data_IF_600081277711
#
_entry.id   IF_600081277711
#
_cell.length_a   1.000
_cell.length_b   1.000
_cell.length_c   1.000
_cell.angle_alpha   90.00
_cell.angle_beta   90.00
_cell.angle_gamma   90.00
#
_symmetry.space_group_name_H-M   'P 1'
#
loop_
_entity.id
_entity.type
_entity.pdbx_description
1 polymer ?
#
# COMPACT_ATOMS: atom_id res chain seq x y z
N UNK A 1 -14.57 -3.44 8.49
CA UNK A 1 -14.75 -5.14 7.50
C UNK A 1 -16.26 -4.45 6.55
N UNK A 2 -16.56 -4.41 5.14
CA UNK A 2 -17.33 -3.75 4.22
C UNK A 2 -18.57 -4.98 4.35
N UNK A 3 -20.18 -4.79 4.31
CA UNK A 3 -20.99 -5.47 4.86
C UNK A 3 -20.82 -6.69 3.60
N UNK A 4 -20.96 -6.30 2.64
CA UNK A 4 -20.80 -7.72 1.73
C UNK A 4 -20.18 -8.64 1.76
N UNK A 5 -18.51 -8.30 2.32
CA UNK A 5 -17.52 -9.25 2.81
C UNK A 5 -18.23 -9.98 3.98
N UNK A 6 -18.82 -9.78 4.97
CA UNK A 6 -19.47 -10.40 6.44
C UNK A 6 -20.81 -11.25 6.00
N UNK A 7 -21.40 -10.69 4.92
CA UNK A 7 -22.91 -11.97 4.45
C UNK A 7 -21.92 -12.55 3.53
N UNK A 8 -20.85 -12.63 2.28
CA UNK A 8 -20.04 -13.44 1.77
C UNK A 8 -19.39 -14.82 3.20
N UNK A 9 -19.25 -14.13 3.99
CA UNK A 9 -18.61 -15.06 5.26
C UNK A 9 -19.77 -15.68 5.91
N UNK A 10 -20.98 -15.10 6.42
CA UNK A 10 -21.50 -15.36 6.88
C UNK A 10 -22.41 -16.48 6.08
N UNK A 11 -22.64 -16.46 4.25
CA UNK A 11 -23.06 -17.96 3.51
C UNK A 11 -21.84 -19.08 3.10
N UNK A 12 -21.03 -18.92 3.82
CA UNK A 12 -20.27 -19.65 3.80
C UNK A 12 -19.14 -20.01 2.27
N UNK A 13 -19.07 -18.71 2.21
CA UNK A 13 -18.41 -18.74 0.62
C UNK A 13 -17.16 -18.17 0.52
N UNK A 14 -16.66 -18.26 1.76
CA UNK A 14 -15.50 -17.34 2.16
C UNK A 14 -14.68 -18.12 3.25
N UNK A 15 -14.06 -19.47 2.53
CA UNK A 15 -13.30 -20.53 3.17
C UNK A 15 -11.74 -19.70 3.40
N UNK A 16 -10.93 -20.19 4.38
CA UNK A 16 -9.57 -19.98 4.32
C UNK A 16 -9.24 -21.33 4.55
N UNK A 17 -8.53 -21.53 3.61
CA UNK A 17 -7.28 -22.85 3.26
C UNK A 17 -5.79 -22.73 3.48
N UNK A 18 -5.28 -23.50 4.05
CA UNK A 18 -4.04 -23.44 3.82
C UNK A 18 -3.04 -23.49 2.48
N UNK A 19 -2.00 -23.08 2.31
CA UNK A 19 -1.67 -22.54 0.98
C UNK A 19 -1.46 -24.29 0.05
N UNK A 20 -1.96 -24.39 -1.08
CA UNK A 20 -1.13 -25.44 -1.76
C UNK A 20 -0.05 -25.75 -2.02
N UNK A 21 0.53 -27.07 -1.83
CA UNK A 21 2.09 -27.31 -2.10
C UNK A 21 2.38 -27.29 -3.34
N UNK A 22 1.53 -27.73 -4.55
CA UNK A 22 2.04 -27.67 -6.16
C UNK A 22 0.78 -27.51 -6.53
N UNK A 23 0.74 -27.23 -8.48
CA UNK A 23 0.11 -27.03 -9.05
C UNK A 23 0.25 -28.49 -10.32
N UNK A 24 -0.86 -29.01 -10.93
CA UNK A 24 -0.99 -29.85 -11.48
C UNK A 24 -1.48 -28.89 -12.94
N UNK A 25 -1.58 -29.75 -14.16
CA UNK A 25 -2.15 -29.20 -15.59
C UNK A 25 -4.02 -28.54 -15.31
N UNK A 26 -4.60 -29.54 -14.26
CA UNK A 26 -5.90 -29.36 -14.06
C UNK A 26 -6.20 -29.08 -12.50
N UNK A 27 -5.75 -28.35 -12.25
CA UNK A 27 -5.57 -27.83 -10.11
C UNK A 27 -5.03 -27.92 -9.90
N UNK A 28 -5.27 -28.09 -8.10
CA UNK A 28 -3.49 -28.40 -7.13
C UNK A 28 -3.67 -29.31 -6.21
N UNK A 29 -2.33 -29.49 -5.81
CA UNK A 29 -2.16 -30.33 -4.85
C UNK A 29 -2.42 -29.95 -3.31
N UNK A 30 -2.83 -30.04 -2.01
CA UNK A 30 -2.63 -29.86 -0.86
C UNK A 30 -1.54 -30.84 -0.19
N UNK A 31 -1.14 -29.94 0.91
CA UNK A 31 -0.02 -30.32 1.60
C UNK A 31 -0.24 -31.99 1.68
N UNK A 32 -1.62 -32.36 2.34
CA UNK A 32 -2.09 -33.60 2.62
C UNK A 32 -2.08 -34.53 2.01
N UNK A 33 -1.64 -33.91 0.32
CA UNK A 33 -1.65 -34.98 -1.18
C UNK A 33 -3.23 -35.02 -1.85
N UNK A 34 -4.21 -34.38 -1.09
CA UNK A 34 -5.50 -34.23 -1.85
C UNK A 34 -5.29 -33.41 -2.71
N UNK A 35 -6.36 -33.68 -4.29
CA UNK A 35 -6.06 -33.03 -5.38
C UNK A 35 -7.45 -32.07 -5.52
N UNK A 36 -7.49 -31.03 -5.86
CA UNK A 36 -8.77 -30.12 -6.29
C UNK A 36 -8.54 -29.40 -7.67
N UNK A 37 -9.50 -29.54 -8.51
CA UNK A 37 -9.61 -29.35 -9.82
C UNK A 37 -9.63 -27.87 -9.79
N UNK A 38 -9.41 -26.62 -10.01
CA UNK A 38 -9.74 -25.38 -10.55
C UNK A 38 -9.23 -24.88 -11.64
N UNK A 39 -10.03 -23.91 -11.86
CA UNK A 39 -10.51 -23.30 -13.38
C UNK A 39 -9.68 -22.31 -13.85
N UNK A 40 -9.32 -21.76 -12.39
CA UNK A 40 -8.08 -20.32 -12.26
C UNK A 40 -7.69 -20.22 -11.22
N UNK A 41 -6.13 -19.63 -10.61
CA UNK A 41 -6.09 -19.57 -9.51
C UNK A 41 -5.54 -17.61 -9.64
N UNK A 42 -5.81 -16.59 -8.63
CA UNK A 42 -5.64 -15.28 -8.64
C UNK A 42 -4.86 -15.55 -7.34
N UNK A 43 -3.79 -14.73 -7.74
CA UNK A 43 -2.87 -14.28 -6.73
C UNK A 43 -3.33 -12.41 -6.21
N UNK A 44 -3.18 -12.78 -4.76
CA UNK A 44 -3.69 -11.98 -3.99
C UNK A 44 -2.69 -11.59 -3.06
N UNK A 45 -1.58 -11.55 -3.40
CA UNK A 45 -0.75 -11.80 -2.43
C UNK A 45 -0.45 -10.22 -1.79
N UNK A 46 -0.67 -9.20 -2.57
CA UNK A 46 -0.23 -8.03 -2.16
C UNK A 46 0.75 -7.73 -2.44
N UNK A 47 1.77 -6.37 -2.45
CA UNK A 47 3.07 -5.98 -3.08
C UNK A 47 3.70 -5.18 -1.80
N UNK A 48 5.22 -5.02 -2.47
CA UNK A 48 6.26 -4.16 -1.02
C UNK A 48 6.27 -3.15 -2.20
N UNK A 49 6.84 -1.74 -1.53
CA UNK A 49 6.92 -0.90 -1.71
C UNK A 49 8.15 -1.04 -2.31
N UNK A 50 8.56 0.08 -3.25
CA UNK A 50 10.05 -0.31 -4.04
C UNK A 50 10.45 0.94 -3.58
N UNK A 51 11.68 0.88 -2.48
CA UNK A 51 12.02 2.27 -2.01
C UNK A 51 13.61 2.22 -2.43
N UNK A 52 13.96 1.60 -2.94
CA UNK A 52 15.74 1.43 -3.03
C UNK A 52 16.17 2.41 -3.40
N UNK A 53 15.68 3.41 -4.34
CA UNK A 53 15.66 4.43 -4.56
C UNK A 53 15.66 5.79 -3.57
N UNK A 54 15.61 5.35 -2.73
CA UNK A 54 15.32 6.53 -1.64
C UNK A 54 16.40 6.32 -0.36
N UNK A 55 16.82 4.90 -0.59
CA UNK A 55 17.84 4.26 0.36
C UNK A 55 19.18 5.23 1.11
N UNK A 56 19.44 6.14 -0.29
CA UNK A 56 20.72 7.09 -0.30
C UNK A 56 20.35 8.04 0.63
N UNK A 57 19.37 8.13 1.02
CA UNK A 57 18.83 9.50 2.20
C UNK A 57 18.38 9.15 3.40
N UNK A 58 18.54 7.36 3.65
CA UNK A 58 18.77 7.22 5.18
C UNK A 58 17.42 7.49 5.77
N UNK A 59 16.38 7.42 4.88
CA UNK A 59 15.27 7.64 5.34
C UNK A 59 14.02 6.06 5.62
N UNK A 60 14.66 5.29 4.81
CA UNK A 60 13.98 4.04 4.76
C UNK A 60 14.15 2.96 5.99
N UNK A 61 12.63 2.88 6.82
CA UNK A 61 12.86 2.16 8.24
C UNK A 61 12.82 0.60 8.06
N UNK A 62 13.17 -0.09 9.04
CA UNK A 62 13.73 -1.82 8.71
C UNK A 62 12.68 -1.77 7.94
N UNK A 63 11.35 -1.87 8.24
CA UNK A 63 10.11 -2.54 7.94
C UNK A 63 9.63 -2.08 6.35
N UNK A 64 10.68 -1.56 5.98
CA UNK A 64 10.62 -0.89 4.44
C UNK A 64 9.87 -0.54 3.90
N UNK A 65 9.21 0.86 5.17
CA UNK A 65 8.66 1.95 5.55
C UNK A 65 8.99 3.05 5.48
N UNK A 66 8.77 4.69 5.14
CA UNK A 66 9.09 5.63 5.76
C UNK A 66 8.16 6.32 6.49
N UNK A 67 8.96 6.82 7.61
CA UNK A 67 7.51 7.74 8.55
C UNK A 67 7.45 9.08 7.70
N UNK A 68 5.70 8.99 8.03
CA UNK A 68 4.93 10.11 7.60
C UNK A 68 4.37 10.71 8.31
N UNK A 69 4.07 12.40 8.29
CA UNK A 69 2.83 12.78 8.54
C UNK A 69 1.88 12.99 7.34
N UNK A 70 1.12 12.61 7.69
CA UNK A 70 0.01 12.45 6.04
C UNK A 70 0.87 11.89 5.00
N UNK A 71 1.02 12.80 4.05
CA UNK A 71 2.12 11.91 2.88
C UNK A 71 3.29 12.79 2.91
N UNK A 72 3.68 13.88 3.66
CA UNK A 72 5.23 14.12 4.04
C UNK A 72 6.48 13.23 4.67
N UNK A 73 7.25 13.32 4.30
CA UNK A 73 8.33 12.64 5.07
C UNK A 73 8.55 13.55 6.07
N UNK A 74 8.91 12.48 7.39
CA UNK A 74 9.01 13.10 9.07
C UNK A 74 10.57 13.40 8.66
N UNK A 75 11.54 12.89 7.98
CA UNK A 75 12.77 13.03 7.84
C UNK A 75 13.67 13.96 6.91
N UNK A 76 12.70 13.45 6.08
CA UNK A 76 13.49 14.53 4.56
C UNK A 76 11.88 15.84 4.41
N UNK A 77 11.99 16.98 4.83
CA UNK A 77 10.87 18.06 5.00
C UNK A 77 10.14 18.53 3.45
N UNK A 78 10.92 17.90 2.18
CA UNK A 78 10.74 18.40 1.17
C UNK A 78 10.26 17.04 0.00
N UNK A 79 10.15 15.82 0.55
CA UNK A 79 9.50 14.84 0.36
C UNK A 79 8.15 14.29 0.30
N UNK A 80 7.41 14.17 -0.58
CA UNK A 80 6.40 13.73 -0.32
C UNK A 80 5.79 11.95 -0.95
N UNK A 81 5.16 11.05 -0.44
CA UNK A 81 4.93 9.76 -0.66
C UNK A 81 3.38 9.60 -0.99
N UNK A 82 3.03 9.28 -2.56
CA UNK A 82 2.07 8.88 -2.82
C UNK A 82 1.90 7.90 -3.32
N UNK A 83 0.78 7.13 -2.86
CA UNK A 83 0.47 5.33 -3.70
C UNK A 83 1.34 4.46 -3.35
N UNK A 84 2.19 4.80 -1.87
CA UNK A 84 2.89 3.55 -1.58
C UNK A 84 1.96 2.38 -0.13
N UNK A 85 0.74 2.70 -0.19
CA UNK A 85 0.25 1.58 0.69
C UNK A 85 -0.88 2.23 1.47
N UNK A 86 -1.26 1.61 2.64
CA UNK A 86 -1.86 2.02 3.85
C UNK A 86 -1.10 3.19 4.91
N UNK A 87 0.08 3.18 4.67
CA UNK A 87 1.38 4.44 5.44
C UNK A 87 0.96 5.12 4.84
N UNK A 88 0.77 5.37 3.22
CA UNK A 88 0.49 7.00 3.18
C UNK A 88 -0.90 7.27 2.49
N UNK A 89 -1.78 6.67 3.70
CA UNK A 89 -3.41 6.74 3.42
C UNK A 89 -4.13 5.70 3.19
N UNK A 90 -5.05 5.57 3.11
CA UNK A 90 -6.38 4.75 2.93
C UNK A 90 -6.25 3.99 1.45
N UNK A 91 -5.79 2.86 1.14
CA UNK A 91 -6.12 2.27 -0.41
C UNK A 91 -5.24 3.22 -1.29
N UNK A 92 -4.30 4.31 -0.35
CA UNK A 92 -3.36 5.19 -1.77
C UNK A 92 -2.61 4.16 -2.72
N UNK A 93 -2.48 2.90 -2.52
CA UNK A 93 -1.87 1.87 -3.59
C UNK A 93 -3.21 1.41 -4.41
N UNK A 94 -4.50 2.26 -4.46
CA UNK A 94 -4.87 1.81 -5.65
C UNK A 94 -5.65 2.61 -6.76
N UNK A 95 -5.90 2.78 -7.80
CA UNK A 95 -5.99 3.20 -8.53
C UNK A 95 -7.25 4.30 -8.46
N UNK A 96 -8.10 3.76 -7.42
CA UNK A 96 -9.45 5.21 -6.80
C UNK A 96 -9.00 6.07 -5.45
N UNK A 97 -7.78 5.00 -4.57
CA UNK A 97 -7.40 5.90 -3.32
C UNK A 97 -6.14 7.02 -4.28
N UNK A 98 -5.49 6.19 -5.09
CA UNK A 98 -4.31 7.77 -5.23
C UNK A 98 -4.59 8.63 -5.88
N UNK A 99 -5.82 8.67 -6.11
CA UNK A 99 -6.42 9.93 -6.90
C UNK A 99 -6.55 11.42 -5.52
N UNK A 100 -7.29 10.65 -3.85
CA UNK A 100 -7.35 11.65 -3.35
C UNK A 100 -6.45 11.98 -2.32
N UNK A 101 -5.30 10.94 -2.54
CA UNK A 101 -4.43 10.80 -1.87
C UNK A 101 -3.31 11.97 -2.57
N UNK A 102 -3.20 11.86 -3.62
CA UNK A 102 -2.74 12.79 -4.55
C UNK A 102 -3.24 14.28 -4.49
N UNK A 103 -4.61 14.54 -4.17
CA UNK A 103 -5.08 15.78 -3.88
C UNK A 103 -4.61 16.79 -2.68
N UNK A 104 -4.82 15.55 -1.37
CA UNK A 104 -4.45 15.61 0.08
C UNK A 104 -2.76 16.30 -0.10
N UNK A 105 -2.06 15.66 -0.92
CA UNK A 105 -0.30 16.13 -0.98
C UNK A 105 -0.21 16.94 -1.48
N UNK A 106 -1.17 17.71 -2.97
CA UNK A 106 -0.56 18.85 -3.54
C UNK A 106 -1.22 19.75 -2.43
N UNK A 107 -2.13 19.70 -1.85
CA UNK A 107 -2.35 21.14 -0.94
C UNK A 107 -1.22 21.27 0.26
N UNK A 108 -0.65 20.10 1.11
CA UNK A 108 0.27 19.59 1.47
C UNK A 108 1.41 20.65 1.31
N UNK A 109 1.47 20.56 -0.07
CA UNK A 109 2.87 20.99 -1.09
C UNK A 109 2.78 22.45 -1.18
N UNK A 110 1.39 23.00 -1.49
CA UNK A 110 1.63 24.22 -1.29
C UNK A 110 1.27 25.46 -0.14
N UNK A 111 1.07 24.45 1.24
CA UNK A 111 1.23 25.23 2.10
C UNK A 111 2.85 25.01 3.00
N UNK A 112 3.47 24.02 2.56
CA UNK A 112 4.73 24.40 2.49
C UNK A 112 5.85 25.19 1.42
N UNK A 113 5.36 25.52 1.05
CA UNK A 113 5.78 26.70 -0.06
C UNK A 113 5.37 27.78 0.30
N UNK A 114 4.16 28.47 0.87
CA UNK A 114 4.17 29.16 1.39
C UNK A 114 4.57 30.04 2.74
N UNK A 115 4.74 28.58 3.45
CA UNK A 115 5.69 28.63 4.70
C UNK A 115 7.21 29.23 3.95
N UNK A 116 7.71 28.28 3.35
CA UNK A 116 9.05 28.43 2.70
C UNK A 116 9.17 30.33 1.86
N UNK A 117 8.51 30.81 1.02
CA UNK A 117 8.14 31.85 0.94
C UNK A 117 8.26 32.87 1.64
N UNK A 118 7.40 32.69 2.84
CA UNK A 118 7.53 34.00 4.05
C UNK A 118 8.72 34.12 4.72
N UNK A 119 9.06 32.88 4.97
CA UNK A 119 10.87 32.49 5.83
C UNK A 119 11.80 33.49 4.92
N UNK A 120 11.49 33.20 3.60
CA UNK A 120 12.70 33.93 2.81
C UNK A 120 12.65 35.29 2.80
N UNK A 121 11.07 35.99 2.89
CA UNK A 121 10.81 36.84 3.12
C UNK A 121 11.30 37.68 4.30
N UNK A 122 11.32 37.26 5.42
CA UNK A 122 11.65 37.96 6.56
C UNK A 122 12.98 37.79 6.81
N UNK A 123 14.22 37.57 5.85
CA UNK A 123 15.05 37.37 6.26
C UNK A 123 16.26 38.54 5.09
N UNK A 124 15.08 39.10 4.60
CA UNK A 124 16.04 39.73 3.83
C UNK A 124 15.69 41.27 3.91
#
# INVERSE_FOLDING_TARGET
MIDSVKDARARGVLHSERPFSAFTENGVIWEDGSFQQVDAVIWCTGFKATLDHLKPLGIVEENNTILVEGSRSVKQSNLWLVGYGEWTGPGSATLVGVSRAARATVDEIVAYLHEVDTKNSLEK
#
